data_IF_074399359145
#
_entry.id   IF_074399359145
#
_cell.length_a   1.000
_cell.length_b   1.000
_cell.length_c   1.000
_cell.angle_alpha   90.00
_cell.angle_beta   90.00
_cell.angle_gamma   90.00
#
_symmetry.space_group_name_H-M   'P 1'
#
loop_
_entity.id
_entity.type
_entity.pdbx_description
1 polymer ?
#
# COMPACT_ATOMS: atom_id res chain seq x y z
N UNK A 1 -16.90 7.24 -3.94
CA UNK A 1 -16.70 6.15 -3.86
C UNK A 1 -14.84 6.13 -3.43
N UNK A 2 -14.80 4.59 -3.16
CA UNK A 2 -13.74 4.22 -2.77
C UNK A 2 -12.74 3.73 -3.76
N UNK A 3 -11.78 3.96 -4.35
CA UNK A 3 -10.47 3.87 -4.63
C UNK A 3 -9.09 3.14 -4.59
N UNK A 4 -10.00 1.94 -4.23
CA UNK A 4 -9.19 0.83 -3.56
C UNK A 4 -8.44 0.31 -4.40
N UNK A 5 -6.89 -0.21 -4.50
CA UNK A 5 -5.91 -0.54 -5.43
C UNK A 5 -5.41 -1.86 -5.01
N UNK A 6 -5.69 -3.25 -5.28
CA UNK A 6 -5.11 -4.61 -5.10
C UNK A 6 -3.64 -4.90 -5.41
N UNK A 7 -3.11 -5.08 -4.80
CA UNK A 7 -1.47 -5.24 -4.75
C UNK A 7 -1.08 -6.89 -4.90
N UNK A 8 -0.32 -7.13 -5.52
CA UNK A 8 0.02 -8.89 -5.20
C UNK A 8 1.33 -8.68 -4.69
N UNK A 9 2.32 -8.75 -3.65
CA UNK A 9 3.23 -8.95 -3.21
C UNK A 9 3.99 -10.10 -2.65
N UNK A 10 4.79 -11.34 -3.60
CA UNK A 10 5.39 -12.80 -2.60
C UNK A 10 3.88 -13.41 -2.20
N UNK A 11 2.86 -13.37 -2.79
CA UNK A 11 2.40 -14.41 -2.18
C UNK A 11 0.88 -13.26 -1.52
N UNK A 12 1.01 -12.88 -1.26
CA UNK A 12 0.12 -11.86 -0.53
C UNK A 12 -0.21 -10.45 -0.95
N UNK A 13 -1.58 -10.77 -0.66
CA UNK A 13 -2.22 -9.15 -1.51
C UNK A 13 -2.35 -8.24 -0.71
N UNK A 14 -2.26 -6.88 -0.99
CA UNK A 14 -2.28 -6.27 -0.15
C UNK A 14 -3.75 -4.50 -0.76
N UNK A 15 -4.59 -3.98 -0.09
CA UNK A 15 -5.09 -3.23 -0.66
C UNK A 15 -4.78 -1.59 -0.35
N UNK A 16 -4.74 -0.96 -0.98
CA UNK A 16 -4.20 0.54 -1.00
C UNK A 16 -5.59 1.42 -1.25
N UNK A 17 -5.72 2.34 -0.24
CA UNK A 17 -6.77 3.11 -0.15
C UNK A 17 -6.19 4.83 -0.30
N UNK A 18 -6.54 5.29 -0.92
CA UNK A 18 -6.33 6.82 -0.89
C UNK A 18 -7.28 7.57 0.05
N UNK A 19 -6.76 8.31 1.31
CA UNK A 19 -7.93 8.95 2.41
C UNK A 19 -6.99 10.44 2.56
N UNK A 20 -7.44 11.33 1.30
CA UNK A 20 -7.09 12.67 1.82
C UNK A 20 -5.70 12.58 1.10
N UNK A 21 -4.74 13.27 2.17
CA UNK A 21 -3.28 12.95 1.94
C UNK A 21 -2.31 11.89 2.49
N UNK A 22 -3.10 11.00 2.96
CA UNK A 22 -2.21 9.87 3.20
C UNK A 22 -3.08 8.67 2.56
N UNK A 23 -2.40 7.82 2.60
CA UNK A 23 -2.07 6.39 1.92
C UNK A 23 -2.98 5.43 2.62
N UNK A 24 -3.89 4.54 3.25
CA UNK A 24 -4.20 3.17 3.42
C UNK A 24 -3.63 2.15 3.14
N UNK A 25 -2.60 1.28 4.03
CA UNK A 25 -2.00 0.00 3.51
C UNK A 25 -2.87 -0.71 4.20
N UNK A 26 -3.42 -2.19 3.44
CA UNK A 26 -4.01 -3.11 4.33
C UNK A 26 -3.80 -4.32 3.66
N UNK A 27 -3.76 -5.19 4.37
CA UNK A 27 -3.14 -7.07 4.06
C UNK A 27 -4.31 -7.56 4.28
N UNK A 28 -4.61 -8.42 2.91
CA UNK A 28 -6.04 -9.27 3.12
C UNK A 28 -5.65 -10.60 3.47
N UNK A 29 -6.59 -11.09 4.66
CA UNK A 29 -6.41 -12.45 5.42
C UNK A 29 -7.47 -12.96 5.33
N UNK A 30 -7.64 -13.72 4.36
CA UNK A 30 -9.25 -14.71 4.69
C UNK A 30 -10.35 -14.26 4.54
N UNK A 31 -10.03 -13.47 3.10
CA UNK A 31 -11.47 -12.30 3.03
C UNK A 31 -11.47 -11.08 3.61
N UNK A 32 -10.83 -10.66 4.76
CA UNK A 32 -10.81 -9.65 5.53
C UNK A 32 -9.62 -8.72 4.86
N UNK A 33 -9.78 -7.60 5.35
CA UNK A 33 -8.58 -6.80 5.41
C UNK A 33 -7.90 -6.08 7.07
N UNK A 34 -6.71 -6.61 7.09
CA UNK A 34 -6.25 -6.17 8.27
C UNK A 34 -5.75 -4.54 7.95
N UNK A 35 -5.94 -3.33 8.36
CA UNK A 35 -5.24 -2.36 8.30
C UNK A 35 -4.20 -2.34 8.81
N UNK A 36 -2.64 -1.81 8.39
CA UNK A 36 -1.53 -1.86 9.16
C UNK A 36 -1.25 -0.60 9.16
N UNK A 37 -0.73 0.56 8.13
CA UNK A 37 -0.39 1.80 8.48
C UNK A 37 -0.91 2.82 7.57
N UNK A 38 -1.05 4.04 7.76
CA UNK A 38 -1.07 5.30 7.00
C UNK A 38 0.07 5.98 6.65
N UNK A 39 0.58 6.23 5.62
CA UNK A 39 1.65 6.87 5.00
C UNK A 39 0.47 7.92 4.55
N UNK A 40 1.86 9.20 5.19
CA UNK A 40 1.53 10.51 3.69
C UNK A 40 2.05 10.07 2.67
N UNK A 41 1.23 10.81 1.24
CA UNK A 41 1.51 10.76 0.55
C UNK A 41 2.54 11.23 0.05
N UNK A 42 2.83 12.60 0.56
CA UNK A 42 4.30 13.33 0.08
C UNK A 42 5.58 12.27 0.87
N UNK A 43 5.73 11.40 1.27
CA UNK A 43 6.68 10.50 1.93
C UNK A 43 6.99 9.46 1.16
N UNK A 44 6.22 9.48 0.27
CA UNK A 44 6.38 7.79 -1.30
C UNK A 44 6.95 8.75 -2.41
N UNK A 45 7.82 8.12 -2.89
CA UNK A 45 9.02 7.86 -3.80
C UNK A 45 8.21 8.83 -5.13
N UNK A 46 8.09 9.52 -5.42
CA UNK A 46 7.73 10.65 -7.00
C UNK A 46 7.39 8.87 -7.76
N UNK A 47 8.11 8.06 -8.44
CA UNK A 47 7.11 7.58 -9.01
C UNK A 47 6.26 6.41 -8.41
N UNK A 48 6.48 6.10 -7.05
CA UNK A 48 5.43 5.20 -6.51
C UNK A 48 4.05 6.50 -6.61
N UNK A 49 4.14 7.23 -6.18
CA UNK A 49 3.31 8.41 -6.35
C UNK A 49 2.59 8.26 -7.68
N UNK A 50 3.22 8.35 -8.81
CA UNK A 50 2.50 8.62 -10.52
C UNK A 50 2.18 7.05 -10.66
N UNK A 51 2.91 5.89 -10.10
CA UNK A 51 1.91 4.71 -10.33
C UNK A 51 0.39 4.78 -8.83
N UNK A 52 0.62 5.09 -8.37
CA UNK A 52 -0.39 5.44 -7.06
C UNK A 52 -1.61 5.91 -8.29
N UNK A 53 -1.42 7.19 -8.80
CA UNK A 53 -1.92 8.31 -9.60
C UNK A 53 -3.08 7.17 -11.01
N UNK A 54 -2.08 6.91 -12.16
CA UNK A 54 -1.86 6.04 -12.80
C UNK A 54 -3.14 4.59 -12.21
N UNK A 55 -2.76 4.17 -11.32
CA UNK A 55 -3.76 3.34 -10.76
C UNK A 55 -3.06 1.80 -11.30
N UNK A 56 -1.61 2.15 -11.24
CA UNK A 56 -0.59 0.70 -11.57
C UNK A 56 -0.28 -0.41 -10.86
N UNK A 57 -0.58 -0.59 -10.60
CA UNK A 57 -1.21 -1.84 -9.61
C UNK A 57 0.56 -3.11 -10.05
N UNK A 58 1.04 -2.76 -10.24
CA UNK A 58 2.24 -3.59 -11.10
C UNK A 58 3.42 -2.95 -11.09
N UNK A 59 3.55 -1.51 -10.88
CA UNK A 59 4.62 -0.70 -11.32
C UNK A 59 5.46 -0.83 -10.12
N UNK A 60 7.05 -1.37 -9.86
CA UNK A 60 7.97 -1.73 -8.91
C UNK A 60 8.10 -0.48 -7.82
N UNK A 61 8.39 0.79 -8.39
CA UNK A 61 8.54 1.48 -7.59
C UNK A 61 7.41 1.71 -6.43
N UNK A 62 6.17 1.72 -6.78
CA UNK A 62 4.78 1.19 -5.68
C UNK A 62 5.07 -0.11 -4.83
N UNK A 63 5.43 -1.11 -5.33
CA UNK A 63 5.75 -2.71 -4.98
C UNK A 63 6.50 -2.41 -3.82
N UNK A 64 7.47 -1.82 -4.14
CA UNK A 64 8.73 -1.86 -2.94
C UNK A 64 8.17 -0.32 -2.06
N UNK A 65 7.78 0.39 -2.46
CA UNK A 65 6.77 0.98 -1.27
C UNK A 65 6.18 0.56 -0.32
N UNK A 66 5.16 0.01 -1.16
CA UNK A 66 3.73 -1.01 -0.18
C UNK A 66 4.82 -1.74 0.52
N UNK A 67 6.10 -2.77 0.02
CA UNK A 67 6.60 -3.42 0.94
C UNK A 67 7.12 -3.13 2.24
N UNK A 68 7.99 -1.80 2.00
CA UNK A 68 8.64 -1.04 3.03
C UNK A 68 7.83 -0.98 4.09
N UNK A 69 6.41 -0.90 3.83
CA UNK A 69 5.22 0.09 4.87
C UNK A 69 5.08 -1.06 5.76
N UNK A 70 4.85 -2.56 4.87
CA UNK A 70 4.15 -3.65 5.51
C UNK A 70 5.51 -4.29 6.54
N UNK A 71 6.62 -4.19 6.19
CA UNK A 71 8.03 -4.91 6.82
C UNK A 71 8.09 -4.00 8.13
N UNK A 72 8.67 -2.73 7.66
CA UNK A 72 8.18 -1.65 9.19
C UNK A 72 6.45 -1.95 9.99
N UNK A 73 5.92 -2.36 9.77
CA UNK A 73 4.37 -2.76 10.83
C UNK A 73 4.90 -4.18 11.25
N UNK A 74 5.18 -5.34 11.08
CA UNK A 74 5.88 -6.28 11.05
C UNK A 74 6.75 -6.17 12.23
N UNK A 75 7.85 -5.32 12.12
CA UNK A 75 9.06 -5.09 12.68
C UNK A 75 8.56 -4.47 14.13
N UNK A 76 7.60 -3.51 13.84
CA UNK A 76 6.76 -2.90 15.37
C UNK A 76 6.16 -3.16 16.29
N UNK A 77 5.81 -4.25 15.84
CA UNK A 77 4.44 -5.10 15.73
C UNK A 77 5.02 -6.87 16.72
N UNK A 78 6.65 -6.89 16.99
CA UNK A 78 7.15 -8.03 16.78
C UNK A 78 7.84 -8.17 18.81
#
# INVERSE_FOLDING_TARGET
MTDDMTIQIDSETYVLRKDGDGLQVGRRVGGEVAWLDTVDLGLLPGPAREALDRGDSSDEALLTAVRGVAQAEIERGA
#
